data_IF_773604123156
#
_entry.id   IF_773604123156
#
_cell.length_a   1.000
_cell.length_b   1.000
_cell.length_c   1.000
_cell.angle_alpha   90.00
_cell.angle_beta   90.00
_cell.angle_gamma   90.00
#
_symmetry.space_group_name_H-M   'P 1'
#
loop_
_entity.id
_entity.type
_entity.pdbx_description
1 polymer ?
#
# COMPACT_ATOMS: atom_id res chain seq x y z
N UNK A 1 -39.48 -6.80 52.24
CA UNK A 1 -39.13 -5.48 52.65
C UNK A 1 -37.52 -5.87 52.88
N UNK A 2 -36.70 -4.31 53.17
CA UNK A 2 -35.46 -4.49 53.47
C UNK A 2 -36.26 -3.92 54.93
N UNK A 3 -35.37 -4.13 56.25
CA UNK A 3 -33.60 -3.28 56.14
C UNK A 3 -32.59 -4.02 56.02
N UNK A 4 -31.52 -3.35 56.66
CA UNK A 4 -30.94 -1.86 56.31
C UNK A 4 -29.15 -2.27 56.08
N UNK A 5 -28.70 -1.60 55.94
CA UNK A 5 -27.02 -1.55 55.94
C UNK A 5 -26.29 0.40 56.29
N UNK A 6 -25.45 0.99 56.21
CA UNK A 6 -24.35 -0.22 56.45
C UNK A 6 -23.45 -0.07 57.48
N UNK A 7 -21.88 -0.01 57.96
CA UNK A 7 -21.17 0.93 57.03
C UNK A 7 -19.81 0.84 57.67
N UNK A 8 -18.71 1.32 57.43
CA UNK A 8 -17.41 0.99 56.61
C UNK A 8 -16.02 0.69 56.70
N UNK A 9 -14.98 0.27 56.11
CA UNK A 9 -13.75 0.99 55.58
C UNK A 9 -12.43 -0.03 55.21
N UNK A 10 -11.36 0.54 54.57
CA UNK A 10 -9.99 0.35 54.53
C UNK A 10 -9.52 -0.78 54.01
N UNK A 11 -8.75 -0.17 52.91
CA UNK A 11 -7.96 -1.17 51.72
C UNK A 11 -6.98 -1.87 52.37
N UNK A 12 -6.78 -2.92 52.22
CA UNK A 12 -5.29 -3.35 52.50
C UNK A 12 -4.39 -3.48 51.33
N UNK A 13 -3.23 -2.82 51.29
CA UNK A 13 -1.86 -2.33 50.78
C UNK A 13 -0.86 -3.23 51.39
N UNK A 14 -0.60 -4.68 50.39
CA UNK A 14 0.60 -5.00 51.01
C UNK A 14 2.03 -4.66 50.30
N UNK A 15 2.71 -4.36 51.49
CA UNK A 15 4.04 -3.93 51.18
C UNK A 15 5.35 -4.93 51.77
N UNK A 16 5.88 -5.61 50.56
CA UNK A 16 6.84 -6.27 50.75
C UNK A 16 8.17 -5.23 51.16
N UNK A 17 8.60 -5.56 52.11
CA UNK A 17 10.37 -5.16 52.65
C UNK A 17 10.74 -6.38 52.47
N UNK A 18 11.70 -6.11 51.46
CA UNK A 18 13.11 -6.96 51.37
C UNK A 18 14.29 -6.37 52.53
N UNK A 19 15.56 -7.29 52.80
CA UNK A 19 16.13 -6.45 54.06
C UNK A 19 17.27 -6.97 52.99
N UNK A 20 18.49 -6.07 52.92
CA UNK A 20 19.75 -6.03 52.80
C UNK A 20 20.76 -6.85 53.48
N UNK A 21 20.81 -7.88 53.37
CA UNK A 21 22.18 -8.35 54.16
C UNK A 21 22.81 -8.65 53.17
N UNK A 22 25.27 -8.58 53.31
CA UNK A 22 25.74 -8.38 52.36
C UNK A 22 27.06 -9.36 53.54
N UNK A 23 27.19 -10.54 52.63
CA UNK A 23 28.74 -10.63 53.01
C UNK A 23 28.90 -12.22 52.03
N UNK A 24 30.05 -12.45 51.38
CA UNK A 24 30.42 -13.77 50.35
C UNK A 24 31.05 -13.47 49.34
N UNK A 25 31.76 -13.75 49.05
CA UNK A 25 32.58 -13.45 47.26
C UNK A 25 32.15 -14.87 46.55
N UNK A 26 31.72 -14.87 45.43
CA UNK A 26 31.02 -15.92 44.88
C UNK A 26 30.76 -15.25 43.06
N UNK A 27 31.67 -15.49 42.07
CA UNK A 27 31.39 -15.55 41.04
C UNK A 27 30.37 -16.01 40.13
N UNK A 28 28.85 -15.30 40.34
CA UNK A 28 28.04 -15.83 39.86
C UNK A 28 27.28 -14.88 38.74
N UNK A 29 27.05 -15.93 37.26
CA UNK A 29 26.76 -14.47 36.06
C UNK A 29 25.47 -15.04 36.02
N UNK A 30 24.91 -14.34 36.97
CA UNK A 30 23.13 -14.04 37.05
C UNK A 30 22.27 -13.62 36.12
N UNK A 31 21.71 -14.12 35.35
CA UNK A 31 21.23 -13.93 34.20
C UNK A 31 19.84 -13.14 35.01
N UNK A 32 19.53 -11.50 34.23
CA UNK A 32 18.82 -10.55 34.84
C UNK A 32 17.71 -10.56 34.39
N UNK A 33 16.90 -11.66 34.06
CA UNK A 33 15.42 -11.74 33.48
C UNK A 33 14.69 -10.57 34.12
N UNK A 34 14.66 -9.44 33.50
CA UNK A 34 14.40 -7.87 34.27
C UNK A 34 12.65 -8.13 33.41
N UNK A 35 11.51 -8.45 34.24
CA UNK A 35 10.95 -8.57 34.01
C UNK A 35 9.73 -7.03 34.69
N UNK A 36 10.79 -6.49 34.72
CA UNK A 36 10.61 -5.03 35.16
C UNK A 36 10.95 -4.01 34.09
N UNK A 37 9.42 -4.15 32.66
CA UNK A 37 9.92 -3.43 31.37
C UNK A 37 8.62 -2.92 30.85
N UNK A 38 8.22 -2.39 31.89
CA UNK A 38 7.06 -1.09 31.96
C UNK A 38 7.91 0.18 31.68
N UNK A 39 7.84 0.14 29.91
CA UNK A 39 8.57 1.25 29.28
C UNK A 39 7.52 2.23 29.34
N UNK A 40 7.33 2.78 29.68
CA UNK A 40 6.10 4.52 29.79
C UNK A 40 6.76 4.66 27.91
N UNK A 41 5.69 5.24 27.35
CA UNK A 41 5.68 5.16 25.90
C UNK A 41 7.07 6.84 26.01
N UNK A 42 8.09 6.54 25.29
CA UNK A 42 8.83 8.04 25.22
C UNK A 42 7.71 8.90 24.87
N UNK A 43 8.18 10.39 25.20
CA UNK A 43 7.43 11.31 24.85
C UNK A 43 7.22 12.19 23.38
N UNK A 44 7.67 11.72 22.58
CA UNK A 44 7.53 11.37 21.12
C UNK A 44 6.40 10.55 20.38
N UNK A 45 6.27 9.39 21.64
CA UNK A 45 5.00 8.71 20.77
C UNK A 45 3.85 9.00 21.62
N UNK A 46 3.71 9.84 22.36
CA UNK A 46 2.74 10.45 22.54
C UNK A 46 2.38 12.02 22.01
N UNK A 47 2.86 12.36 21.29
CA UNK A 47 2.95 13.21 20.46
C UNK A 47 1.91 12.83 19.13
N UNK A 48 0.85 13.64 18.98
CA UNK A 48 -0.01 13.65 17.82
C UNK A 48 1.10 13.95 16.59
N UNK A 49 0.82 12.91 15.45
CA UNK A 49 1.72 13.09 13.66
C UNK A 49 0.47 13.18 13.10
N UNK A 50 0.59 14.92 12.51
CA UNK A 50 -0.84 15.11 11.83
C UNK A 50 -0.83 14.41 10.01
N UNK A 51 -1.74 13.80 9.46
CA UNK A 51 -1.60 12.54 8.56
C UNK A 51 -2.22 13.86 7.34
N UNK A 52 -1.92 13.42 5.83
CA UNK A 52 -2.45 13.79 4.64
C UNK A 52 -3.00 12.67 4.65
N UNK A 53 -4.17 12.45 3.56
CA UNK A 53 -4.83 11.21 2.56
C UNK A 53 -4.59 12.21 1.58
N UNK A 54 -3.88 11.41 0.08
CA UNK A 54 -4.13 11.72 -1.14
C UNK A 54 -4.75 10.87 -2.07
N UNK A 55 -6.02 10.81 -2.05
CA UNK A 55 -7.04 10.13 -2.87
C UNK A 55 -8.03 9.44 -2.08
N UNK A 56 -8.47 10.41 -0.76
CA UNK A 56 -9.47 10.12 -0.15
C UNK A 56 -10.75 9.65 -0.38
N UNK A 57 -11.05 10.00 -1.46
CA UNK A 57 -12.63 9.22 -2.56
C UNK A 57 -12.08 7.79 -2.90
N UNK A 58 -11.40 7.47 -2.88
CA UNK A 58 -10.76 6.20 -3.30
C UNK A 58 -11.29 4.82 -2.58
N UNK A 59 -10.84 3.76 -2.39
CA UNK A 59 -10.90 2.65 -1.59
C UNK A 59 -10.14 2.70 -0.27
N UNK A 60 -8.88 2.82 -0.41
CA UNK A 60 -7.56 3.12 0.53
C UNK A 60 -7.88 4.20 1.21
N UNK A 61 -8.09 5.33 0.33
CA UNK A 61 -8.36 6.76 1.06
C UNK A 61 -9.45 6.57 2.42
N UNK A 62 -10.60 5.83 1.74
CA UNK A 62 -11.94 5.60 2.94
C UNK A 62 -11.04 4.87 3.68
N UNK A 63 -10.58 4.33 3.59
CA UNK A 63 -10.57 2.80 4.44
C UNK A 63 -9.23 3.69 5.61
N UNK A 64 -8.66 4.42 4.88
CA UNK A 64 -7.26 5.18 6.16
C UNK A 64 -8.32 6.71 6.40
N UNK A 65 -9.65 6.91 6.33
CA UNK A 65 -10.35 8.02 7.28
C UNK A 65 -10.87 6.72 8.08
N UNK A 66 -11.28 6.06 8.18
CA UNK A 66 -12.09 4.89 9.02
C UNK A 66 -11.27 4.89 10.17
N UNK A 67 -9.48 4.22 9.89
CA UNK A 67 -8.85 3.88 10.61
C UNK A 67 -8.44 5.21 11.54
N UNK A 68 -8.37 6.40 10.95
CA UNK A 68 -8.28 7.80 11.46
C UNK A 68 -9.30 8.12 12.59
N UNK A 69 -10.52 7.75 12.22
CA UNK A 69 -11.55 7.87 13.16
C UNK A 69 -11.35 7.08 14.29
N UNK A 70 -10.34 6.11 14.00
CA UNK A 70 -10.34 5.43 15.85
C UNK A 70 -9.25 5.71 16.34
N UNK A 71 -8.55 6.50 15.46
CA UNK A 71 -6.88 7.16 16.40
C UNK A 71 -6.68 8.60 16.48
N UNK A 72 -8.08 9.17 16.78
CA UNK A 72 -7.29 10.65 16.03
C UNK A 72 -6.71 11.57 17.08
N UNK A 73 -6.38 11.45 18.61
CA UNK A 73 -5.35 11.57 19.41
C UNK A 73 -4.13 11.58 18.53
N UNK A 74 -3.57 10.36 18.43
CA UNK A 74 -2.55 9.72 17.34
C UNK A 74 -1.94 10.74 16.16
N UNK A 75 -3.39 10.64 15.14
CA UNK A 75 -3.47 11.05 14.49
C UNK A 75 -4.44 11.87 13.89
N UNK A 76 -4.43 13.19 14.18
CA UNK A 76 -5.19 14.13 13.76
C UNK A 76 -5.26 14.58 11.89
N UNK A 77 -6.19 14.28 11.39
CA UNK A 77 -5.89 14.43 9.60
C UNK A 77 -6.09 16.23 9.13
N UNK A 78 -4.64 16.79 9.06
CA UNK A 78 -4.40 17.53 8.83
C UNK A 78 -5.46 17.95 7.27
N UNK A 79 -5.07 16.84 6.37
CA UNK A 79 -5.74 17.01 4.86
C UNK A 79 -5.82 16.29 4.00
N UNK A 80 -6.63 16.38 3.12
CA UNK A 80 -7.28 15.44 2.14
C UNK A 80 -6.86 16.06 0.44
N UNK A 81 -7.02 15.25 -0.31
CA UNK A 81 -6.69 14.96 -1.31
C UNK A 81 -7.68 14.41 -2.27
N UNK A 82 -8.51 14.90 -3.50
CA UNK A 82 -9.40 14.11 -4.22
C UNK A 82 -9.50 14.15 -5.89
N UNK A 83 -9.89 13.73 -6.84
CA UNK A 83 -9.78 14.15 -8.10
C UNK A 83 -11.11 14.40 -8.21
N UNK A 84 -12.73 14.06 -8.30
CA UNK A 84 -13.44 14.58 -9.03
C UNK A 84 -14.94 14.05 -8.03
N UNK A 85 -14.74 13.35 -7.30
CA UNK A 85 -15.96 13.17 -6.47
C UNK A 85 -16.18 13.82 -5.45
N UNK A 86 -16.50 15.07 -5.59
CA UNK A 86 -17.10 16.17 -5.39
C UNK A 86 -18.17 15.87 -3.59
N UNK A 87 -18.85 15.08 -4.04
CA UNK A 87 -20.03 14.86 -2.82
C UNK A 87 -19.20 14.46 -1.88
N UNK A 88 -18.98 13.20 -1.89
CA UNK A 88 -18.10 12.27 -0.83
C UNK A 88 -16.91 13.14 -0.59
N UNK A 89 -16.67 13.79 -1.23
CA UNK A 89 -15.52 14.76 -0.76
C UNK A 89 -15.85 16.03 0.32
N UNK A 90 -17.21 16.69 -0.16
CA UNK A 90 -17.17 17.73 0.61
C UNK A 90 -17.93 16.84 2.35
N UNK A 91 -19.03 15.80 1.74
CA UNK A 91 -19.25 14.60 3.54
C UNK A 91 -17.75 14.73 4.21
N UNK A 92 -16.83 13.91 3.34
CA UNK A 92 -15.38 14.47 4.23
C UNK A 92 -14.93 15.14 4.91
N UNK A 93 -14.95 16.46 3.92
CA UNK A 93 -14.89 17.54 4.73
C UNK A 93 -15.58 17.98 5.65
N UNK A 94 -16.91 17.82 6.04
CA UNK A 94 -17.70 18.30 6.99
C UNK A 94 -17.60 17.36 8.04
N UNK A 95 -17.07 15.72 7.94
CA UNK A 95 -16.73 14.87 8.89
C UNK A 95 -15.77 15.39 9.66
N UNK A 96 -14.83 15.40 9.00
CA UNK A 96 -13.23 15.34 9.28
C UNK A 96 -12.48 16.76 9.96
N UNK A 97 -13.38 18.16 9.26
CA UNK A 97 -12.97 19.10 9.70
C UNK A 97 -11.05 19.54 8.99
N UNK A 98 -10.77 18.97 8.21
CA UNK A 98 -9.21 19.36 7.96
C UNK A 98 -8.97 20.63 7.59
N UNK A 99 -7.67 21.16 7.59
CA UNK A 99 -7.14 22.31 7.41
C UNK A 99 -6.76 22.33 6.03
N UNK A 100 -6.75 21.28 5.04
CA UNK A 100 -6.04 21.08 3.76
C UNK A 100 -7.33 20.51 3.70
N UNK A 101 -7.97 21.19 2.02
CA UNK A 101 -8.97 20.34 1.15
C UNK A 101 -8.72 19.97 -0.44
N UNK A 102 -8.01 19.48 -1.29
CA UNK A 102 -7.85 19.90 -2.48
C UNK A 102 -8.04 18.78 -3.16
N UNK A 103 -8.44 19.54 -4.73
CA UNK A 103 -9.31 19.18 -5.92
C UNK A 103 -8.57 19.38 -6.86
N UNK A 104 -8.25 18.24 -7.81
CA UNK A 104 -7.47 18.07 -9.25
C UNK A 104 -8.58 18.27 -10.05
N UNK A 105 -9.72 18.26 -10.16
CA UNK A 105 -10.07 18.36 -11.27
C UNK A 105 -10.93 19.55 -11.41
N UNK A 106 -10.75 20.37 -12.58
CA UNK A 106 -11.73 21.49 -12.30
C UNK A 106 -12.57 22.10 -12.20
N UNK A 107 -13.77 21.22 -12.75
CA UNK A 107 -15.38 21.70 -12.79
C UNK A 107 -15.81 20.71 -11.24
N UNK A 108 -15.04 19.71 -10.83
CA UNK A 108 -15.40 19.54 -9.26
C UNK A 108 -14.51 20.62 -8.50
N UNK A 109 -13.36 21.03 -8.59
CA UNK A 109 -13.13 22.77 -7.58
C UNK A 109 -14.00 23.30 -7.89
N UNK A 110 -14.59 24.00 -9.09
CA UNK A 110 -15.64 25.11 -9.05
C UNK A 110 -16.77 24.84 -8.55
N UNK A 111 -17.14 23.58 -8.53
CA UNK A 111 -18.73 23.07 -7.82
C UNK A 111 -18.35 23.10 -6.30
N UNK A 112 -16.87 23.15 -5.78
CA UNK A 112 -16.76 23.15 -4.25
C UNK A 112 -16.33 24.59 -4.01
N UNK A 113 -16.21 25.39 -4.33
CA UNK A 113 -16.14 26.81 -4.24
C UNK A 113 -18.09 27.66 -3.76
N UNK A 114 -18.47 26.77 -4.06
CA UNK A 114 -19.86 27.28 -3.62
C UNK A 114 -20.57 26.37 -2.30
N UNK A 115 -19.42 25.83 -1.84
CA UNK A 115 -20.45 24.93 -0.68
C UNK A 115 -19.54 25.57 0.76
N UNK A 116 -20.40 25.35 1.60
CA UNK A 116 -20.32 26.21 3.00
C UNK A 116 -19.62 25.10 3.92
N UNK A 117 -17.64 25.85 3.68
CA UNK A 117 -16.91 24.49 4.01
C UNK A 117 -16.36 25.18 5.44
N UNK A 118 -16.37 24.20 6.55
CA UNK A 118 -15.89 24.77 8.06
C UNK A 118 -15.15 25.73 7.81
N UNK A 119 -14.63 26.57 9.05
CA UNK A 119 -13.62 27.85 8.68
C UNK A 119 -12.53 27.59 8.99
N UNK A 120 -12.22 26.68 9.28
CA UNK A 120 -10.77 26.55 8.92
C UNK A 120 -10.18 25.64 7.82
N UNK A 121 -10.72 25.44 7.12
CA UNK A 121 -10.47 24.46 6.21
C UNK A 121 -10.24 25.29 4.68
N UNK A 122 -9.24 25.38 3.95
CA UNK A 122 -8.86 25.71 2.80
C UNK A 122 -8.69 24.90 1.94
N UNK A 123 -9.55 25.00 1.30
CA UNK A 123 -9.89 24.83 -0.42
C UNK A 123 -8.83 24.91 -1.11
N UNK A 124 -8.00 23.74 -2.02
CA UNK A 124 -6.68 23.80 -2.61
C UNK A 124 -7.47 23.56 -4.29
N UNK A 125 -6.48 24.02 -5.12
CA UNK A 125 -6.78 23.55 -6.52
C UNK A 125 -5.62 22.66 -6.55
N UNK A 126 -5.40 21.14 -7.54
CA UNK A 126 -4.44 21.08 -8.16
C UNK A 126 -3.10 20.47 -7.85
N UNK A 127 -1.77 20.52 -8.67
CA UNK A 127 -0.81 19.93 -8.05
C UNK A 127 -0.29 20.88 -7.11
N UNK A 128 -0.35 22.20 -7.42
CA UNK A 128 0.37 23.36 -6.52
C UNK A 128 -0.91 23.18 -4.96
N UNK A 129 -2.03 23.00 -5.24
CA UNK A 129 -2.84 22.76 -3.74
C UNK A 129 -2.19 21.11 -3.30
N UNK A 130 -1.88 19.95 -3.45
CA UNK A 130 -1.44 19.50 -3.02
C UNK A 130 0.33 19.42 -2.79
N UNK A 131 1.16 19.96 -3.27
CA UNK A 131 2.31 20.26 -2.97
C UNK A 131 2.35 20.97 -1.46
N UNK A 132 2.12 22.67 -1.62
CA UNK A 132 1.14 22.90 -0.31
C UNK A 132 0.89 22.27 0.80
N UNK A 133 -0.19 21.33 0.77
CA UNK A 133 -0.75 20.08 1.74
C UNK A 133 0.38 19.70 2.30
N UNK A 134 1.31 18.81 1.09
CA UNK A 134 2.15 17.81 1.61
C UNK A 134 3.10 18.22 1.77
N UNK A 135 3.72 19.37 1.80
CA UNK A 135 5.35 20.10 2.27
C UNK A 135 4.91 21.00 3.46
N UNK A 136 3.59 21.22 4.30
CA UNK A 136 3.66 22.04 5.19
C UNK A 136 4.16 21.68 6.20
N UNK A 137 4.67 22.83 7.21
CA UNK A 137 5.29 21.98 8.36
C UNK A 137 4.59 21.26 9.08
N UNK A 138 3.44 21.57 9.48
CA UNK A 138 2.40 20.52 10.40
C UNK A 138 2.40 19.14 9.94
N UNK A 139 2.31 18.65 8.74
CA UNK A 139 1.95 17.28 8.04
C UNK A 139 3.35 16.34 8.46
N UNK A 140 3.10 15.23 8.99
CA UNK A 140 3.72 14.57 9.65
C UNK A 140 3.96 13.18 8.58
N UNK A 141 3.04 12.95 8.39
CA UNK A 141 2.93 11.42 7.69
C UNK A 141 1.89 11.79 6.14
N UNK A 142 2.14 11.44 5.31
CA UNK A 142 1.62 11.63 4.20
C UNK A 142 1.10 10.02 3.29
N UNK A 143 -0.33 9.55 3.23
CA UNK A 143 -0.91 8.64 3.03
C UNK A 143 -1.04 8.43 1.18
N UNK A 144 -0.38 8.02 0.49
CA UNK A 144 -0.31 8.16 -1.07
C UNK A 144 -1.14 6.89 -1.22
N UNK A 145 -2.55 7.46 -1.84
CA UNK A 145 -3.53 6.40 -2.34
C UNK A 145 -4.51 7.01 -3.31
N UNK A 146 -3.76 7.79 -4.16
CA UNK A 146 -4.18 7.62 -5.26
C UNK A 146 -3.95 6.74 -6.85
N UNK A 147 -4.63 6.13 -7.04
CA UNK A 147 -4.22 5.30 -8.60
C UNK A 147 -3.80 5.23 -9.25
N UNK A 148 -2.52 4.53 -9.97
CA UNK A 148 -1.89 4.78 -11.49
C UNK A 148 -0.67 5.87 -11.18
N UNK A 149 0.17 6.35 -12.42
CA UNK A 149 1.32 7.32 -12.28
C UNK A 149 0.64 8.49 -11.84
N UNK A 150 -0.43 8.83 -11.35
CA UNK A 150 -0.67 10.38 -10.86
C UNK A 150 -0.54 10.60 -9.22
N UNK A 151 -0.10 9.19 -8.54
CA UNK A 151 0.15 9.05 -7.45
C UNK A 151 1.61 9.32 -6.72
N UNK A 152 2.18 9.69 -8.12
CA UNK A 152 4.03 10.29 -7.66
C UNK A 152 4.16 11.42 -7.60
N UNK A 153 3.68 12.44 -7.91
CA UNK A 153 4.13 14.28 -7.69
C UNK A 153 3.62 14.39 -6.31
N UNK A 154 2.62 13.43 -5.46
CA UNK A 154 2.46 14.09 -4.19
C UNK A 154 3.46 13.42 -3.60
N UNK A 155 3.49 11.84 -4.03
CA UNK A 155 4.76 11.53 -3.34
C UNK A 155 6.19 11.77 -3.15
N UNK A 156 6.44 12.40 -4.55
CA UNK A 156 8.25 13.12 -4.59
C UNK A 156 8.24 14.19 -3.52
N UNK A 157 7.35 14.86 -3.72
CA UNK A 157 7.15 16.25 -2.77
C UNK A 157 7.44 15.83 -1.04
N UNK A 158 6.65 14.74 -1.01
CA UNK A 158 6.55 14.29 0.26
C UNK A 158 7.58 13.92 0.79
N UNK A 159 8.42 13.15 0.26
CA UNK A 159 10.11 12.96 0.78
C UNK A 159 10.67 13.63 0.42
N UNK A 160 10.97 14.68 -0.81
CA UNK A 160 11.39 15.75 -0.79
C UNK A 160 11.98 16.79 0.10
N UNK A 161 10.82 17.03 1.23
CA UNK A 161 10.90 18.05 2.61
C UNK A 161 10.99 17.03 3.94
N UNK A 162 11.40 15.62 3.65
CA UNK A 162 11.85 14.64 5.15
C UNK A 162 10.47 14.27 5.17
N UNK A 163 9.27 14.39 4.67
CA UNK A 163 7.75 13.65 5.10
C UNK A 163 8.04 11.54 5.23
N UNK A 164 7.55 11.58 6.08
CA UNK A 164 7.14 10.34 6.10
C UNK A 164 6.04 9.34 4.78
N UNK A 165 6.35 8.62 4.32
CA UNK A 165 4.84 8.21 3.71
C UNK A 165 4.49 7.07 3.65
N UNK A 166 3.18 6.71 4.02
CA UNK A 166 2.62 4.99 3.88
C UNK A 166 2.12 4.91 2.56
N UNK A 167 2.73 4.31 1.87
CA UNK A 167 2.77 4.12 0.42
C UNK A 167 1.63 2.73 0.06
N UNK A 168 0.38 3.48 -0.99
CA UNK A 168 -0.56 2.25 -1.41
C UNK A 168 -0.51 2.21 -2.83
N UNK A 169 0.29 3.03 -3.12
CA UNK A 169 0.01 3.33 -4.73
C UNK A 169 1.53 3.12 -5.65
N UNK A 170 1.25 1.92 -5.72
CA UNK A 170 2.36 0.25 -5.77
C UNK A 170 2.78 1.18 -7.45
N UNK A 171 1.99 1.33 -8.14
CA UNK A 171 2.78 2.48 -9.73
C UNK A 171 3.69 3.44 -9.35
N UNK A 172 4.28 3.82 -7.72
CA UNK A 172 5.19 4.90 -7.48
C UNK A 172 6.74 4.32 -7.84
N UNK A 173 6.28 2.87 -7.05
CA UNK A 173 7.60 2.15 -6.90
C UNK A 173 7.91 1.14 -8.21
N UNK A 174 6.70 1.19 -9.10
CA UNK A 174 6.81 0.27 -10.49
C UNK A 174 7.47 1.50 -11.66
N UNK A 175 6.81 2.72 -11.35
CA UNK A 175 7.73 3.99 -12.05
C UNK A 175 8.79 4.31 -11.79
N UNK A 176 9.06 4.79 -10.44
CA UNK A 176 9.88 5.57 -9.95
C UNK A 176 10.77 4.85 -9.49
N UNK A 177 10.70 3.45 -9.23
CA UNK A 177 11.76 2.62 -8.40
C UNK A 177 13.08 3.06 -7.87
N UNK A 178 13.73 2.93 -8.39
CA UNK A 178 15.42 3.45 -7.77
C UNK A 178 15.81 4.72 -7.83
N UNK A 179 15.10 5.66 -8.09
CA UNK A 179 15.09 6.92 -7.62
C UNK A 179 14.29 7.52 -6.78
N UNK A 180 13.43 6.76 -6.28
CA UNK A 180 11.97 7.40 -5.41
C UNK A 180 12.83 6.54 -3.72
N UNK A 181 13.50 5.11 -4.06
CA UNK A 181 14.15 4.75 -2.92
C UNK A 181 15.74 5.55 -2.76
N UNK A 182 16.50 5.65 -3.58
CA UNK A 182 17.71 7.00 -3.60
C UNK A 182 17.37 8.65 -2.88
N UNK A 183 15.83 8.78 -3.52
CA UNK A 183 15.26 10.00 -2.68
C UNK A 183 15.02 9.56 -1.04
N UNK A 184 14.19 8.55 -1.10
CA UNK A 184 14.26 8.19 0.63
C UNK A 184 15.63 8.27 1.27
N UNK A 185 16.12 7.70 1.01
CA UNK A 185 17.31 7.44 1.47
C UNK A 185 18.48 8.87 1.51
N UNK A 186 18.21 9.85 1.04
CA UNK A 186 19.14 10.71 0.61
C UNK A 186 18.09 11.90 1.22
N UNK A 187 17.24 11.85 2.12
CA UNK A 187 16.16 12.57 3.00
C UNK A 187 16.11 12.09 4.45
N UNK A 188 16.50 10.52 4.71
CA UNK A 188 16.37 10.00 5.88
C UNK A 188 14.69 9.68 6.06
N UNK A 189 14.01 9.72 5.19
CA UNK A 189 12.89 9.18 5.15
C UNK A 189 11.96 8.08 5.24
N UNK A 190 11.11 7.61 5.85
CA UNK A 190 10.39 6.24 6.17
C UNK A 190 9.66 6.19 4.81
N UNK A 191 9.54 5.01 3.78
CA UNK A 191 8.27 4.97 2.99
C UNK A 191 7.89 3.23 3.93
N UNK A 192 6.79 3.29 4.29
CA UNK A 192 5.94 2.12 5.05
C UNK A 192 5.23 1.90 3.97
N UNK A 193 4.96 0.19 3.85
CA UNK A 193 4.02 -0.56 3.17
C UNK A 193 2.63 -0.44 3.68
N UNK A 194 1.83 -0.09 2.62
CA UNK A 194 0.30 -0.21 2.84
C UNK A 194 -0.35 -0.80 1.46
N UNK A 195 0.44 -1.53 0.68
CA UNK A 195 -0.20 -2.39 0.26
C UNK A 195 0.26 -3.84 0.78
N UNK A 196 -1.20 -4.94 0.99
CA UNK A 196 -1.12 -5.65 1.53
C UNK A 196 0.04 -6.56 1.74
N UNK A 197 0.58 -7.09 0.14
CA UNK A 197 1.39 -8.13 0.63
C UNK A 197 2.96 -7.75 0.75
N UNK A 198 3.02 -6.61 0.46
CA UNK A 198 4.80 -5.87 1.03
C UNK A 198 4.47 -5.55 2.57
N UNK A 199 3.09 -5.26 2.91
CA UNK A 199 2.89 -4.76 4.83
C UNK A 199 3.19 -6.18 5.42
N UNK A 200 2.89 -7.49 4.83
CA UNK A 200 2.54 -8.25 5.34
C UNK A 200 4.09 -9.17 5.38
N UNK A 201 4.72 -8.51 4.15
CA UNK A 201 6.72 -9.15 4.12
C UNK A 201 7.49 -8.14 5.01
N UNK A 202 6.78 -6.79 5.33
CA UNK A 202 7.85 -6.12 6.54
C UNK A 202 7.33 -6.65 7.56
N UNK A 203 6.24 -6.96 7.86
CA UNK A 203 5.52 -7.20 9.03
C UNK A 203 6.51 -8.46 9.40
N UNK A 204 6.66 -9.70 8.90
CA UNK A 204 7.53 -10.35 9.08
C UNK A 204 8.90 -10.88 8.92
N UNK A 205 10.07 -9.58 7.94
CA UNK A 205 10.99 -9.29 7.93
C UNK A 205 10.92 -8.53 9.65
N UNK A 206 10.66 -7.26 10.28
CA UNK A 206 10.57 -6.49 11.20
C UNK A 206 11.90 -6.23 11.88
N UNK A 207 11.88 -6.33 12.79
CA UNK A 207 13.81 -5.88 13.22
C UNK A 207 14.97 -6.82 12.72
N UNK A 208 14.45 -7.64 11.76
CA UNK A 208 15.76 -8.76 11.05
C UNK A 208 16.19 -8.37 10.09
N UNK A 209 17.78 -8.15 9.94
CA UNK A 209 18.29 -7.58 9.07
C UNK A 209 18.65 -8.35 7.72
N UNK A 210 18.55 -7.39 6.45
CA UNK A 210 17.90 -7.79 5.36
C UNK A 210 18.67 -8.83 5.04
N UNK A 211 19.88 -9.04 5.55
CA UNK A 211 21.14 -10.35 4.95
C UNK A 211 20.14 -11.81 5.59
N UNK A 212 19.82 -11.49 6.54
CA UNK A 212 19.00 -12.75 6.74
C UNK A 212 18.07 -13.21 5.68
N UNK A 213 17.78 -12.17 5.12
CA UNK A 213 16.17 -12.88 3.94
C UNK A 213 17.02 -13.64 3.00
N UNK A 214 16.43 -14.69 2.66
CA UNK A 214 16.81 -15.62 1.38
C UNK A 214 15.97 -15.46 0.81
N UNK A 215 14.48 -15.18 0.70
CA UNK A 215 13.43 -15.27 -0.76
C UNK A 215 11.95 -14.23 0.47
N UNK A 216 11.04 -13.64 -0.07
CA UNK A 216 9.99 -13.12 -0.12
C UNK A 216 9.07 -14.19 -1.13
N UNK A 217 7.83 -14.38 -0.73
CA UNK A 217 6.55 -15.15 -1.62
C UNK A 217 6.15 -14.36 -1.60
N UNK A 218 5.43 -13.70 -2.26
CA UNK A 218 4.03 -12.91 -2.83
C UNK A 218 2.99 -13.48 -2.80
N UNK A 219 2.02 -13.87 -2.40
CA UNK A 219 0.44 -14.72 -1.98
C UNK A 219 0.12 -13.98 -2.81
N UNK A 220 -0.76 -14.35 -4.27
CA UNK A 220 -1.87 -13.63 -4.83
C UNK A 220 -3.57 -14.47 -4.82
N UNK A 221 -4.66 -13.80 -4.89
CA UNK A 221 -5.81 -14.49 -4.93
C UNK A 221 -6.23 -15.14 -6.14
N UNK A 222 -5.04 -15.17 -7.22
CA UNK A 222 -5.59 -15.19 -8.90
C UNK A 222 -6.60 -14.90 -9.92
N UNK A 223 -7.45 -14.30 -9.08
CA UNK A 223 -8.12 -13.15 -9.71
C UNK A 223 -9.68 -14.36 -10.21
N UNK A 224 -10.62 -13.36 -10.85
CA UNK A 224 -12.12 -14.17 -11.10
C UNK A 224 -11.92 -15.12 -12.33
N UNK A 225 -10.36 -15.47 -12.85
CA UNK A 225 -9.99 -16.68 -13.90
C UNK A 225 -9.54 -17.46 -13.55
N UNK A 226 -8.43 -17.55 -12.58
CA UNK A 226 -7.98 -18.88 -11.94
C UNK A 226 -8.21 -19.87 -12.09
N UNK A 227 -7.56 -20.38 -13.12
CA UNK A 227 -8.02 -22.03 -13.30
C UNK A 227 -8.39 -22.20 -14.68
N UNK A 228 -8.46 -21.46 -15.49
CA UNK A 228 -9.64 -20.96 -16.66
C UNK A 228 -8.76 -20.97 -18.05
N UNK A 229 -8.52 -21.95 -18.85
CA UNK A 229 -7.90 -21.91 -20.09
C UNK A 229 -7.37 -20.45 -21.36
N UNK A 230 -6.51 -20.40 -21.56
CA UNK A 230 -6.28 -19.59 -22.82
C UNK A 230 -7.49 -19.76 -23.91
N UNK A 231 -8.19 -20.55 -24.28
CA UNK A 231 -9.04 -20.20 -25.48
C UNK A 231 -10.34 -19.75 -24.18
N UNK A 232 -10.93 -20.02 -22.89
CA UNK A 232 -11.71 -19.68 -22.27
C UNK A 232 -12.05 -18.05 -21.84
N UNK A 233 -10.10 -17.62 -22.12
CA UNK A 233 -10.14 -16.19 -21.75
C UNK A 233 -10.28 -15.37 -22.71
N UNK A 234 -10.08 -15.76 -24.25
CA UNK A 234 -10.35 -14.88 -25.33
C UNK A 234 -11.53 -14.30 -25.77
N UNK A 235 -12.87 -14.52 -24.76
CA UNK A 235 -14.04 -14.24 -24.89
C UNK A 235 -14.73 -13.92 -23.80
N UNK A 236 -13.74 -13.44 -22.84
CA UNK A 236 -14.34 -13.29 -21.51
C UNK A 236 -15.04 -11.45 -21.61
N UNK A 237 -15.62 -11.16 -20.67
CA UNK A 237 -16.79 -9.86 -20.97
C UNK A 237 -16.02 -8.64 -19.68
N UNK A 238 -16.08 -8.00 -19.94
CA UNK A 238 -16.00 -6.48 -18.66
C UNK A 238 -16.65 -6.93 -17.65
N UNK A 239 -17.64 -7.26 -17.55
CA UNK A 239 -18.26 -7.60 -16.24
C UNK A 239 -17.92 -8.98 -15.84
N UNK A 240 -17.28 -10.11 -16.61
CA UNK A 240 -16.41 -11.15 -15.73
C UNK A 240 -15.40 -11.02 -15.09
N UNK A 241 -14.75 -9.91 -15.94
CA UNK A 241 -12.97 -9.76 -15.23
C UNK A 241 -13.54 -9.06 -14.18
N UNK A 242 -14.71 -7.25 -14.02
CA UNK A 242 -14.42 -7.11 -12.84
C UNK A 242 -15.54 -7.54 -11.91
N UNK A 243 -15.99 -9.04 -11.41
CA UNK A 243 -16.84 -10.04 -10.99
C UNK A 243 -15.56 -10.20 -9.82
N UNK A 244 -14.11 -9.80 -9.15
CA UNK A 244 -13.33 -10.71 -8.12
C UNK A 244 -14.05 -11.19 -6.92
N UNK A 245 -13.91 -12.46 -6.92
CA UNK A 245 -13.94 -13.21 -5.89
C UNK A 245 -13.95 -12.63 -4.45
N UNK A 246 -12.50 -12.39 -4.42
CA UNK A 246 -12.41 -11.53 -2.68
C UNK A 246 -12.72 -10.12 -2.32
N UNK A 247 -12.32 -9.25 -2.96
CA UNK A 247 -12.01 -8.14 -2.94
C UNK A 247 -12.65 -6.96 -3.48
N UNK A 248 -13.34 -5.87 -3.04
CA UNK A 248 -14.16 -4.96 -3.48
C UNK A 248 -13.30 -3.74 -4.06
N UNK A 249 -12.83 -3.72 -5.15
CA UNK A 249 -11.82 -3.09 -6.15
C UNK A 249 -12.03 -1.93 -6.94
N UNK A 250 -11.35 -0.99 -7.45
CA UNK A 250 -11.53 0.16 -8.39
C UNK A 250 -11.49 -1.04 -9.49
N UNK A 251 -11.61 -0.75 -11.25
CA UNK A 251 -11.56 -1.26 -11.95
C UNK A 251 -10.17 -1.25 -12.49
N UNK A 252 -9.57 -0.71 -12.56
CA UNK A 252 -7.90 -0.98 -12.98
C UNK A 252 -7.46 -1.95 -12.24
N UNK A 253 -7.26 -1.95 -10.50
CA UNK A 253 -6.75 -3.12 -9.97
C UNK A 253 -7.71 -4.33 -10.24
N UNK A 254 -8.98 -4.18 -10.63
CA UNK A 254 -9.80 -5.54 -10.81
C UNK A 254 -9.33 -6.14 -12.03
N UNK A 255 -9.03 -5.28 -13.24
CA UNK A 255 -8.68 -6.10 -14.15
C UNK A 255 -6.91 -6.75 -14.00
N UNK A 256 -6.66 -5.72 -13.52
CA UNK A 256 -4.75 -6.14 -13.17
C UNK A 256 -4.92 -7.44 -12.23
N UNK A 257 -5.71 -7.44 -11.30
CA UNK A 257 -5.83 -8.70 -10.58
C UNK A 257 -6.25 -10.39 -11.64
N UNK A 258 -6.90 -9.85 -12.88
CA UNK A 258 -7.64 -10.54 -13.64
C UNK A 258 -6.60 -11.26 -14.54
N UNK A 259 -5.70 -10.31 -14.79
CA UNK A 259 -4.73 -10.80 -15.92
C UNK A 259 -3.58 -11.21 -15.00
N UNK A 260 -3.49 -10.98 -13.58
CA UNK A 260 -2.20 -11.20 -12.71
C UNK A 260 -1.50 -10.17 -13.15
N UNK A 261 -1.56 -8.91 -13.84
CA UNK A 261 -0.68 -8.29 -13.82
C UNK A 261 -0.02 -7.47 -12.60
N UNK A 262 -1.16 -7.27 -11.59
CA UNK A 262 -1.46 -6.74 -10.56
C UNK A 262 -0.54 -7.52 -9.81
N UNK A 263 -0.01 -8.48 -9.61
CA UNK A 263 1.06 -9.28 -8.92
C UNK A 263 2.52 -9.32 -9.60
N UNK A 264 2.57 -8.61 -10.83
CA UNK A 264 3.55 -8.48 -11.76
C UNK A 264 3.64 -6.78 -11.14
N UNK A 265 3.11 -6.13 -10.35
CA UNK A 265 3.42 -4.71 -10.36
C UNK A 265 3.93 -4.90 -8.84
N UNK A 266 3.48 -5.68 -8.50
CA UNK A 266 3.80 -5.59 -6.82
C UNK A 266 5.18 -6.53 -6.97
N UNK A 267 5.60 -7.84 -7.92
CA UNK A 267 7.15 -8.18 -7.81
C UNK A 267 7.87 -7.05 -8.06
N UNK A 268 7.86 -5.94 -9.09
CA UNK A 268 8.57 -4.44 -9.03
C UNK A 268 8.75 -4.20 -7.74
N UNK A 269 7.42 -3.48 -7.62
CA UNK A 269 7.70 -2.91 -5.83
C UNK A 269 8.58 -4.09 -5.45
N UNK A 270 8.47 -5.23 -4.70
CA UNK A 270 9.00 -5.65 -3.55
C UNK A 270 10.39 -5.88 -4.07
N UNK A 271 10.91 -5.52 -5.38
CA UNK A 271 12.30 -5.48 -5.18
C UNK A 271 13.15 -4.19 -4.90
N UNK A 272 12.22 -3.16 -5.01
CA UNK A 272 12.88 -1.96 -5.00
C UNK A 272 12.64 -1.57 -3.37
N UNK A 273 11.24 -1.71 -2.41
CA UNK A 273 11.09 -1.66 -1.42
C UNK A 273 11.85 -2.57 -0.80
N UNK A 274 12.49 -3.71 -0.06
CA UNK A 274 13.21 -4.50 0.41
C UNK A 274 14.49 -4.72 -0.78
N UNK A 275 14.40 -4.04 -1.34
CA UNK A 275 15.98 -3.81 -1.68
C UNK A 275 16.45 -4.98 -2.41
N UNK A 276 15.93 -6.27 -2.88
CA UNK A 276 15.88 -7.44 -3.24
C UNK A 276 15.77 -8.07 -4.88
N UNK A 277 17.17 -8.83 -5.30
CA UNK A 277 16.77 -9.16 -6.85
C UNK A 277 15.79 -9.59 -6.70
N UNK A 278 15.36 -10.02 -8.34
CA UNK A 278 14.14 -10.97 -8.70
C UNK A 278 14.36 -12.26 -8.36
N UNK A 279 15.14 -12.76 -8.48
CA UNK A 279 15.75 -14.18 -7.99
C UNK A 279 15.41 -14.82 -6.97
N UNK A 280 15.18 -13.55 -5.97
CA UNK A 280 14.73 -13.66 -4.17
C UNK A 280 13.68 -13.06 -4.29
N UNK A 281 12.45 -13.28 -5.35
CA UNK A 281 11.21 -12.58 -5.10
C UNK A 281 10.25 -13.92 -6.00
N UNK A 282 9.52 -14.40 -5.15
CA UNK A 282 8.67 -15.94 -5.68
C UNK A 282 6.96 -15.60 -5.65
N UNK A 283 6.27 -15.71 -6.36
CA UNK A 283 4.73 -15.74 -6.52
C UNK A 283 4.18 -17.07 -6.19
N UNK A 284 3.07 -16.91 -5.38
CA UNK A 284 2.01 -18.39 -5.14
C UNK A 284 0.76 -18.03 -4.83
N UNK A 285 -0.27 -18.57 -5.40
CA UNK A 285 -1.59 -18.19 -5.63
C UNK A 285 -2.22 -18.81 -4.51
N UNK A 286 -3.07 -18.32 -3.45
CA UNK A 286 -3.40 -18.58 -1.62
C UNK A 286 -5.27 -18.01 -2.09
N UNK A 287 -5.82 -18.54 -2.74
CA UNK A 287 -7.65 -17.73 -3.16
C UNK A 287 -8.00 -17.43 -2.14
N UNK A 288 -8.14 -17.94 -0.64
CA UNK A 288 -8.51 -17.40 0.43
C UNK A 288 -8.19 -16.28 1.17
N UNK A 289 -6.65 -15.45 0.55
CA UNK A 289 -6.45 -14.54 0.78
C UNK A 289 -6.32 -13.88 2.48
N UNK A 290 -5.85 -15.19 3.51
CA UNK A 290 -5.56 -14.91 4.48
C UNK A 290 -4.43 -15.00 4.94
N UNK A 291 -3.31 -15.64 4.08
CA UNK A 291 -1.97 -15.07 4.27
C UNK A 291 -1.56 -14.34 3.13
N UNK A 292 -0.90 -12.96 3.75
CA UNK A 292 -1.13 -12.10 2.37
C UNK A 292 0.61 -12.16 2.00
N UNK A 293 1.76 -13.22 2.68
CA UNK A 293 3.01 -12.89 2.02
C UNK A 293 3.86 -13.96 3.09
N UNK A 294 4.46 -14.68 2.76
CA UNK A 294 5.87 -15.32 3.25
C UNK A 294 7.30 -14.96 3.34
N UNK A 295 8.38 -14.95 4.25
CA UNK A 295 9.44 -14.28 3.86
C UNK A 295 10.50 -15.79 4.91
N UNK A 296 11.43 -16.28 3.65
CA UNK A 296 12.20 -17.55 4.01
C UNK A 296 13.11 -16.89 4.39
N UNK A 297 13.93 -17.23 5.54
CA UNK A 297 15.45 -16.79 6.06
C UNK A 297 16.07 -18.06 5.62
N UNK A 298 17.22 -17.38 6.06
CA UNK A 298 18.81 -18.26 5.98
C UNK A 298 19.07 -19.26 5.94
N UNK A 299 18.37 -19.45 8.18
CA UNK A 299 18.21 -20.33 8.76
C UNK A 299 16.95 -21.99 8.18
N UNK A 300 16.10 -21.41 7.02
CA UNK A 300 15.10 -22.30 6.61
C UNK A 300 14.02 -22.28 7.52
N UNK A 301 14.19 -21.17 8.04
CA UNK A 301 12.85 -20.39 8.74
C UNK A 301 11.73 -19.70 7.94
N UNK A 302 10.95 -19.94 8.25
CA UNK A 302 9.24 -19.16 7.52
C UNK A 302 8.35 -18.30 8.04
N UNK A 303 8.28 -16.90 7.95
CA UNK A 303 7.64 -16.08 8.65
C UNK A 303 6.25 -15.62 7.75
N UNK A 304 5.28 -15.49 8.47
CA UNK A 304 4.38 -14.99 7.10
C UNK A 304 3.33 -14.53 8.27
N UNK A 305 2.65 -12.91 7.40
CA UNK A 305 1.58 -12.33 8.42
C UNK A 305 0.12 -12.83 7.43
N UNK A 306 -0.82 -13.26 8.64
CA UNK A 306 -2.08 -13.54 8.60
C UNK A 306 -3.25 -12.39 9.43
N UNK A 307 -4.05 -12.65 8.39
CA UNK A 307 -5.17 -11.47 8.57
C UNK A 307 -6.66 -11.95 7.83
N UNK A 308 -7.74 -11.43 7.89
CA UNK A 308 -9.16 -11.05 7.34
C UNK A 308 -8.38 -10.05 6.31
N UNK A 309 -8.93 -10.33 5.01
CA UNK A 309 -8.64 -9.83 3.93
C UNK A 309 -9.53 -8.02 4.69
N UNK A 310 -8.36 -7.39 4.70
CA UNK A 310 -9.02 -5.78 5.00
C UNK A 310 -7.87 -4.77 5.44
N UNK A 311 -8.10 -4.28 4.70
CA UNK A 311 -6.65 -2.89 4.13
C UNK A 311 -6.70 -2.12 5.09
N UNK A 312 -8.12 -2.06 6.41
CA UNK A 312 -7.49 -1.11 7.02
C UNK A 312 -6.41 -1.62 8.29
N UNK A 313 -5.75 -3.14 8.21
CA UNK A 313 -4.65 -3.34 9.21
C UNK A 313 -3.65 -2.99 8.44
N UNK A 314 -3.29 -2.99 7.42
CA UNK A 314 -1.37 -2.58 6.96
C UNK A 314 -1.69 -0.98 6.76
N UNK A 315 -3.12 -0.07 6.56
CA UNK A 315 -2.89 0.85 6.75
C UNK A 315 -2.94 1.42 7.65
N UNK A 316 -3.51 0.61 8.98
CA UNK A 316 -2.84 0.79 10.49
C UNK A 316 -1.55 0.99 10.61
N UNK A 317 -1.27 -0.64 10.53
CA UNK A 317 0.36 -0.47 10.88
C UNK A 317 0.80 0.63 10.06
N UNK A 318 1.18 0.71 8.87
CA UNK A 318 1.81 1.50 8.30
C UNK A 318 1.78 3.29 8.45
N UNK A 319 0.38 3.83 9.37
CA UNK A 319 0.27 5.01 10.61
C UNK A 319 1.11 4.63 11.77
N UNK A 320 0.62 3.29 12.59
CA UNK A 320 1.57 3.11 13.86
C UNK A 320 2.71 2.77 13.89
N UNK A 321 3.49 2.13 12.78
CA UNK A 321 4.79 1.51 12.88
C UNK A 321 5.50 2.69 13.97
N UNK A 322 6.17 2.12 14.73
CA UNK A 322 6.30 0.48 15.22
C UNK A 322 5.59 0.02 15.85
N UNK A 323 4.68 0.52 16.73
CA UNK A 323 3.73 0.59 17.90
C UNK A 323 2.63 -0.57 16.66
N UNK A 324 1.70 -1.34 17.93
CA UNK A 324 0.43 -1.49 17.50
C UNK A 324 -0.69 -1.70 18.61
N UNK A 325 -1.40 -1.25 18.04
CA UNK A 325 -2.72 -0.78 18.79
C UNK A 325 -4.05 -1.31 18.36
N UNK A 326 -5.31 -0.63 19.06
CA UNK A 326 -6.61 -1.23 19.26
C UNK A 326 -7.02 -0.68 17.80
N UNK A 327 -7.82 -1.27 16.96
CA UNK A 327 -8.35 -1.04 15.45
C UNK A 327 -9.22 -1.49 14.76
N UNK A 328 -9.97 -1.37 13.93
CA UNK A 328 -11.11 -1.55 13.52
C UNK A 328 -11.32 -3.10 12.89
N UNK A 329 -10.03 -3.43 12.46
CA UNK A 329 -10.16 -4.50 11.55
C UNK A 329 -10.52 -6.03 12.36
N UNK A 330 -11.50 -6.51 11.72
CA UNK A 330 -11.99 -7.67 11.68
C UNK A 330 -10.57 -8.77 12.65
N UNK A 331 -11.31 -9.63 13.55
CA UNK A 331 -10.24 -10.21 14.47
C UNK A 331 -10.33 -11.87 13.19
N UNK A 332 -9.09 -12.64 13.02
CA UNK A 332 -9.63 -13.94 12.40
C UNK A 332 -10.19 -14.85 12.78
N UNK A 333 -10.76 -15.53 12.06
CA UNK A 333 -11.73 -16.78 12.23
C UNK A 333 -10.98 -17.59 11.95
N UNK A 334 -10.54 -18.79 13.39
CA UNK A 334 -9.37 -19.77 12.90
C UNK A 334 -9.78 -20.63 12.90
N UNK A 335 -11.00 -20.94 12.52
CA UNK A 335 -11.76 -22.18 11.85
C UNK A 335 -11.60 -22.20 10.24
N UNK A 336 -11.56 -20.79 9.58
CA UNK A 336 -10.83 -20.69 8.17
C UNK A 336 -9.33 -20.78 7.63
N UNK A 337 -8.67 -21.41 9.23
CA UNK A 337 -7.04 -22.37 8.26
C UNK A 337 -7.40 -23.41 8.29
N UNK A 338 -8.49 -24.01 8.61
CA UNK A 338 -8.57 -25.73 7.71
C UNK A 338 -9.28 -25.60 6.14
N UNK A 339 -8.95 -24.17 5.75
CA UNK A 339 -8.72 -24.37 3.78
C UNK A 339 -8.24 -23.84 3.30
N UNK A 340 -7.01 -23.22 3.91
CA UNK A 340 -5.47 -22.54 3.31
C UNK A 340 -5.19 -23.48 2.02
N UNK A 341 -5.24 -22.86 0.84
CA UNK A 341 -4.71 -23.45 -0.50
C UNK A 341 -3.40 -23.00 -0.83
N UNK A 342 -2.66 -23.38 -1.71
CA UNK A 342 -1.39 -22.82 -2.14
C UNK A 342 -1.30 -23.57 -3.39
N UNK A 343 -1.04 -23.17 -4.39
CA UNK A 343 -0.90 -23.16 -5.89
C UNK A 343 0.17 -22.48 -6.65
N UNK A 344 0.31 -22.99 -7.57
CA UNK A 344 1.59 -22.71 -8.84
C UNK A 344 0.77 -21.39 -9.51
N UNK A 345 1.06 -20.49 -10.39
CA UNK A 345 0.52 -19.64 -10.75
C UNK A 345 0.88 -19.49 -12.63
N UNK A 346 -0.51 -20.19 -12.90
CA UNK A 346 -0.17 -20.92 -14.71
C UNK A 346 0.42 -19.34 -15.61
N UNK A 347 1.66 -19.53 -15.40
CA UNK A 347 2.45 -17.92 -16.41
C UNK A 347 2.22 -18.13 -18.03
N UNK A 348 1.81 -19.66 -18.49
CA UNK A 348 1.59 -19.88 -19.49
C UNK A 348 -0.12 -18.78 -20.11
N UNK A 349 -0.56 -19.21 -19.36
CA UNK A 349 -2.22 -19.06 -19.14
C UNK A 349 -2.47 -17.12 -19.33
N UNK A 350 -1.41 -16.27 -17.89
CA UNK A 350 -1.32 -15.29 -16.99
C UNK A 350 0.36 -14.98 -17.51
N UNK A 351 0.28 -14.48 -18.97
CA UNK A 351 1.73 -13.87 -19.78
C UNK A 351 2.00 -12.71 -18.96
N UNK A 352 0.74 -12.02 -18.05
CA UNK A 352 1.89 -10.54 -17.75
C UNK A 352 2.60 -10.77 -16.20
N UNK A 353 2.49 -11.80 -15.61
CA UNK A 353 3.48 -12.09 -14.55
C UNK A 353 5.17 -11.94 -14.93
N UNK A 354 5.21 -12.50 -16.14
CA UNK A 354 6.05 -12.87 -16.63
C UNK A 354 7.27 -11.42 -17.11
N UNK A 355 6.22 -10.82 -17.43
CA UNK A 355 6.65 -9.19 -17.64
C UNK A 355 6.83 -8.67 -16.26
N UNK A 356 6.69 -8.82 -15.25
CA UNK A 356 6.67 -8.28 -14.08
C UNK A 356 8.14 -8.89 -13.21
N UNK A 357 8.26 -10.36 -13.37
CA UNK A 357 9.59 -10.83 -13.49
C UNK A 357 11.29 -9.85 -14.39
N UNK A 358 10.39 -9.51 -16.11
CA UNK A 358 11.21 -8.61 -16.83
C UNK A 358 11.47 -7.75 -16.24
N UNK A 359 10.96 -6.88 -16.03
CA UNK A 359 10.88 -5.72 -15.82
C UNK A 359 12.04 -5.99 -13.97
N UNK A 360 11.25 -6.39 -12.91
CA UNK A 360 11.83 -6.37 -11.80
C UNK A 360 13.46 -6.96 -11.45
N UNK A 361 13.63 -7.85 -13.19
CA UNK A 361 14.88 -7.97 -13.25
C UNK A 361 15.89 -6.60 -14.10
N UNK A 362 15.61 -6.25 -15.65
CA UNK A 362 16.63 -5.29 -16.02
C UNK A 362 16.35 -3.83 -15.70
N UNK A 363 15.25 -3.39 -14.81
CA UNK A 363 14.90 -1.70 -14.13
C UNK A 363 15.24 -0.77 -14.86
N UNK A 364 15.67 0.32 -15.14
CA UNK A 364 15.88 1.35 -15.71
C UNK A 364 14.46 2.00 -16.34
N UNK A 365 14.30 2.31 -17.20
CA UNK A 365 12.98 2.78 -17.62
C UNK A 365 11.88 1.67 -18.10
N UNK A 366 11.67 0.43 -18.00
CA UNK A 366 11.17 -0.78 -17.94
C UNK A 366 9.86 -0.57 -16.97
N UNK A 367 9.85 -0.55 -16.04
CA UNK A 367 8.78 0.13 -15.12
C UNK A 367 7.95 1.45 -15.47
N UNK A 368 8.35 2.50 -15.69
CA UNK A 368 7.50 3.28 -16.76
C UNK A 368 7.10 2.76 -17.97
N UNK A 369 7.55 1.99 -18.95
CA UNK A 369 6.69 2.01 -19.94
C UNK A 369 5.69 0.63 -19.57
N UNK A 370 5.88 -0.15 -19.28
CA UNK A 370 5.01 -1.47 -18.33
C UNK A 370 3.99 -0.69 -17.85
N UNK A 371 3.90 0.40 -16.79
CA UNK A 371 2.58 1.25 -16.27
C UNK A 371 2.21 2.34 -17.23
N UNK A 372 2.67 3.17 -18.19
CA UNK A 372 1.77 3.58 -18.79
C UNK A 372 1.18 2.64 -20.18
N UNK A 373 1.72 2.21 -20.51
CA UNK A 373 1.21 0.88 -21.44
C UNK A 373 0.15 0.15 -20.86
N UNK A 374 0.13 -0.55 -19.60
CA UNK A 374 -0.85 -1.26 -19.34
C UNK A 374 -2.16 -0.24 -18.43
N UNK A 375 -1.64 0.84 -18.01
CA UNK A 375 -2.94 1.93 -18.32
C UNK A 375 -3.96 2.53 -19.27
N UNK A 376 -3.42 2.21 -20.32
CA UNK A 376 -3.80 2.39 -21.18
C UNK A 376 -4.24 0.96 -22.10
N UNK A 377 -4.01 0.17 -22.34
CA UNK A 377 -4.47 -0.57 -22.28
C UNK A 377 -5.49 -1.97 -21.67
N UNK A 378 -5.78 -1.29 -20.34
CA UNK A 378 -6.92 -1.67 -19.20
C UNK A 378 -7.80 -0.81 -19.38
N UNK A 379 -7.40 0.34 -19.95
CA UNK A 379 -8.37 1.62 -19.99
C UNK A 379 -9.41 1.06 -21.46
N UNK A 380 -8.77 0.72 -22.27
CA UNK A 380 -9.08 0.22 -23.73
C UNK A 380 -9.92 -1.04 -23.76
N UNK A 381 -9.70 -2.05 -22.74
CA UNK A 381 -9.99 -3.31 -22.14
C UNK A 381 -11.94 -2.93 -21.88
N UNK A 382 -11.64 -1.75 -20.89
CA UNK A 382 -13.01 -1.40 -20.33
C UNK A 382 -14.06 -0.32 -21.35
N UNK A 383 -13.11 -0.17 -21.84
CA UNK A 383 -14.12 0.61 -23.10
C UNK A 383 -14.37 -0.34 -23.88
N UNK A 384 -14.21 -1.63 -23.98
CA UNK A 384 -14.54 -2.11 -25.15
C UNK A 384 -13.49 -2.66 -26.23
N UNK A 385 -12.14 -1.65 -26.52
CA UNK A 385 -11.46 -1.18 -27.88
C UNK A 385 -10.59 -2.36 -27.69
N UNK A 386 -10.09 -2.96 -26.67
CA UNK A 386 -8.80 -4.24 -26.65
C UNK A 386 -9.50 -5.63 -25.91
N UNK A 387 -9.73 -6.77 -26.19
CA UNK A 387 -9.85 -7.89 -25.95
C UNK A 387 -9.00 -8.12 -24.80
N UNK A 388 -9.35 -8.89 -23.62
CA UNK A 388 -8.52 -9.47 -22.60
C UNK A 388 -7.24 -9.95 -22.61
N UNK A 389 -7.43 -11.02 -23.73
CA UNK A 389 -6.13 -11.55 -23.81
C UNK A 389 -4.62 -10.95 -24.36
N UNK A 390 -5.17 -9.83 -25.32
CA UNK A 390 -4.40 -9.09 -25.81
C UNK A 390 -3.85 -8.07 -24.46
N UNK A 391 -4.64 -8.00 -23.78
CA UNK A 391 -3.69 -6.80 -22.66
C UNK A 391 -2.29 -6.76 -22.45
N UNK A 392 -2.32 -8.41 -22.02
CA UNK A 392 -0.82 -8.87 -21.86
C UNK A 392 0.57 -8.73 -22.60
N UNK A 393 -0.05 -8.50 -24.11
CA UNK A 393 0.66 -8.75 -25.31
C UNK A 393 0.76 -7.39 -25.49
N UNK A 394 -0.01 -6.55 -25.55
CA UNK A 394 0.10 -5.02 -26.39
C UNK A 394 1.03 -4.71 -25.45
N UNK A 395 1.17 -4.45 -23.88
CA UNK A 395 1.92 -4.16 -23.00
C UNK A 395 4.08 -5.03 -23.41
N UNK A 396 3.72 -6.05 -23.52
CA UNK A 396 5.16 -7.01 -24.22
C UNK A 396 5.34 -5.89 -24.88
N UNK A 397 5.08 -5.96 -26.08
CA UNK A 397 5.65 -5.56 -27.28
C UNK A 397 5.59 -3.91 -27.22
N UNK A 398 5.11 -3.04 -26.23
CA UNK A 398 5.49 -1.90 -26.24
C UNK A 398 6.71 -1.66 -25.11
N UNK A 399 6.46 -2.78 -24.13
CA UNK A 399 7.76 -2.85 -23.31
C UNK A 399 9.03 -3.82 -24.03
N UNK A 400 8.96 -4.18 -25.33
CA UNK A 400 10.05 -4.12 -26.06
C UNK A 400 10.26 -3.52 -27.33
N UNK A 401 9.55 -2.40 -27.47
CA UNK A 401 10.00 -1.24 -28.65
C UNK A 401 10.41 -0.11 -28.30
N UNK A 402 10.61 0.07 -27.06
CA UNK A 402 11.19 1.42 -26.25
C UNK A 402 12.33 1.44 -26.32
N UNK A 403 12.92 2.70 -26.02
CA UNK A 403 14.15 2.98 -26.02
C UNK A 403 14.70 2.56 -24.68
N UNK A 404 15.31 1.91 -24.18
CA UNK A 404 15.95 1.46 -22.98
C UNK A 404 17.28 2.19 -22.24
N UNK A 405 16.78 3.24 -21.13
CA UNK A 405 17.74 3.82 -20.49
C UNK A 405 17.88 3.43 -19.12
N UNK A 406 18.61 2.94 -18.75
CA UNK A 406 19.53 2.03 -17.72
C UNK A 406 19.35 2.80 -16.59
N UNK A 407 19.52 4.20 -16.63
CA UNK A 407 19.58 4.85 -14.65
C UNK A 407 18.61 6.47 -15.39
N UNK A 408 17.70 6.28 -15.76
CA UNK A 408 16.79 7.22 -15.93
C UNK A 408 16.69 9.10 -15.24
N UNK A 409 16.55 9.54 -15.01
CA UNK A 409 16.26 11.12 -14.06
C UNK A 409 14.66 10.33 -14.18
N UNK A 410 13.86 11.20 -13.01
CA UNK A 410 12.08 11.55 -12.90
C UNK A 410 11.64 11.64 -14.04
N UNK A 411 12.16 12.78 -14.89
CA UNK A 411 11.81 13.15 -15.94
C UNK A 411 11.96 12.48 -17.17
N UNK A 412 13.14 11.30 -17.63
CA UNK A 412 13.25 10.94 -18.28
C UNK A 412 12.27 9.71 -17.98
N UNK A 413 11.70 9.23 -17.24
CA UNK A 413 10.81 8.03 -16.40
C UNK A 413 9.39 8.71 -16.31
N UNK A 414 8.94 9.96 -16.31
CA UNK A 414 7.50 9.77 -17.15
C UNK A 414 7.42 10.53 -18.50
N UNK A 415 8.68 10.73 -19.08
CA UNK A 415 8.69 10.77 -20.55
C UNK A 415 8.61 9.48 -20.91
N UNK A 416 9.17 8.38 -20.55
CA UNK A 416 9.16 7.03 -20.99
C UNK A 416 7.28 6.84 -20.79
N UNK A 417 7.00 6.84 -19.51
CA UNK A 417 5.05 6.50 -18.92
C UNK A 417 5.13 6.89 -20.23
N UNK A 418 4.71 8.69 -20.74
CA UNK A 418 3.86 9.25 -21.42
C UNK A 418 3.77 8.65 -22.91
N UNK A 419 5.15 8.04 -23.10
CA UNK A 419 5.27 7.74 -24.54
C UNK A 419 4.66 6.22 -24.47
N UNK A 420 4.98 5.42 -23.40
CA UNK A 420 4.05 4.32 -23.40
C UNK A 420 2.86 4.16 -24.27
N UNK A 421 2.10 5.26 -22.65
CA UNK A 421 1.05 5.61 -23.45
C UNK A 421 -0.18 5.83 -24.76
N UNK A 422 0.45 6.81 -25.28
CA UNK A 422 0.36 7.41 -26.50
C UNK A 422 1.03 5.82 -27.16
N UNK A 423 1.91 5.08 -27.14
CA UNK A 423 2.26 3.81 -28.14
C UNK A 423 1.34 2.63 -28.51
N UNK A 424 0.56 2.30 -26.87
CA UNK A 424 -0.42 1.86 -27.37
C UNK A 424 -1.55 2.42 -28.16
N UNK A 425 -2.33 3.57 -28.11
CA UNK A 425 -3.02 4.76 -29.01
C UNK A 425 -2.53 4.35 -30.41
N UNK A 426 -1.43 4.37 -30.81
CA UNK A 426 -0.84 3.88 -31.76
C UNK A 426 -1.01 2.40 -32.63
N UNK A 427 -0.67 1.55 -32.00
CA UNK A 427 -0.71 0.13 -32.00
C UNK A 427 -1.94 -0.68 -32.70
N UNK A 428 -3.38 0.11 -31.40
CA UNK A 428 -4.42 -0.54 -31.83
C UNK A 428 -5.22 0.43 -33.37
N UNK A 429 -4.85 1.28 -33.26
CA UNK A 429 -4.84 1.82 -35.04
C UNK A 429 -4.69 1.24 -35.96
N UNK A 430 -3.54 0.75 -35.67
CA UNK A 430 -3.26 -0.35 -36.60
C UNK A 430 -3.22 -1.89 -36.89
N UNK A 431 -4.43 -2.04 -35.91
CA UNK A 431 -4.96 -3.61 -36.17
C UNK A 431 -6.63 -3.66 -36.14
N UNK A 432 -7.24 -2.11 -36.08
CA UNK A 432 -8.17 -1.80 -36.15
C UNK A 432 -8.90 -1.66 -37.49
N UNK A 433 -7.92 -1.17 -38.22
CA UNK A 433 -8.10 -0.65 -39.85
C UNK A 433 -7.38 -2.02 -40.52
N UNK A 434 -7.89 -2.90 -41.59
CA UNK A 434 -7.61 -3.33 -42.58
C UNK A 434 -7.45 -2.77 -43.96
#
# INVERSE_FOLDING_TARGET
>A
MLPADPPPGVLFRVMHRLILGVQGNGLLLACRCRLSGLISPTADALRPRPVVVLGSTGSIGRSTLDVLAHLPDRFPLLGIAARSSVELFLEQVQTFKPRYAVLTDRAAFERALTADLPPQTQLLFGEEGIAKMVTDADTSMVVSAIVGAAGLFGTCQALEVGKTVALANKETLVVGGERIMELADARGTTLLPVDSEHSAIFQAIGNHPMESVERVVLTGSGGPFRGRSAEQLANVTIEQALNHPTWKMGPKITVDSATLMNKALEVIEARWLFRLPSEKIAVILHPESIVHSFVEFIDGSVLAQLSPPDMRLPIQYALTWPDRVPGPTRRLNWETLANLRFEQPDRKTFPALDLGFEVAQRGGTCGAVLNGANEVAVEQFLEGLLPFDQIAQVVRDVLHSHHFMARPSLDELWAAERWARQEVVRWNRHRIRP
#
